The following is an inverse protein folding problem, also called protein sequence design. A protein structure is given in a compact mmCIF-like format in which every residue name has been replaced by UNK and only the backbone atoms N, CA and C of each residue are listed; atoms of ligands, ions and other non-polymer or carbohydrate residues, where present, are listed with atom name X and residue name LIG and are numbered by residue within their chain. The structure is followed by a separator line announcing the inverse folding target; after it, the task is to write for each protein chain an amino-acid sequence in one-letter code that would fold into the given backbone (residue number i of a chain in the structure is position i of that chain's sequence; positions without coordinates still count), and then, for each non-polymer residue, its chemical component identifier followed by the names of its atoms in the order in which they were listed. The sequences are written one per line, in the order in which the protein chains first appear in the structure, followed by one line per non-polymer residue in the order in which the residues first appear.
data_IF_249023192606
#
_entry.id   IF_249023192606
#
_cell.length_a   1.000
_cell.length_b   1.000
_cell.length_c   1.000
_cell.angle_alpha   90.00
_cell.angle_beta   90.00
_cell.angle_gamma   90.00
#
_symmetry.space_group_name_H-M   'P 1'
#
loop_
_entity.id
_entity.type
_entity.pdbx_description
1 polymer ?
#
# COMPACT_ATOMS: atom_id res chain seq x y z
N UNK A 1 31.22 -2.18 28.99
CA UNK A 1 29.85 -1.19 28.02
C UNK A 1 28.60 -2.11 27.96
N UNK A 2 27.42 -1.84 28.17
CA UNK A 2 26.75 -2.68 28.43
C UNK A 2 25.52 -2.39 27.17
N UNK A 3 25.97 -3.16 25.91
CA UNK A 3 24.28 -3.67 25.16
C UNK A 3 23.02 -3.88 25.79
N UNK A 4 22.40 -2.85 26.17
CA UNK A 4 20.99 -2.76 26.81
C UNK A 4 20.78 -3.08 25.19
N UNK A 5 19.96 -4.26 24.86
CA UNK A 5 19.17 -5.38 23.89
C UNK A 5 17.98 -5.54 24.66
N UNK A 6 16.80 -5.15 24.20
CA UNK A 6 15.86 -5.42 24.69
C UNK A 6 15.70 -7.15 24.16
N UNK A 7 15.00 -8.04 25.55
CA UNK A 7 15.30 -9.27 25.19
C UNK A 7 13.96 -9.84 24.23
N UNK A 8 12.76 -9.23 24.99
CA UNK A 8 11.65 -9.62 24.28
C UNK A 8 10.98 -8.21 24.39
N UNK A 9 9.63 -8.74 23.44
CA UNK A 9 8.90 -7.47 23.19
C UNK A 9 7.21 -8.19 23.81
N UNK A 10 6.48 -7.23 24.27
CA UNK A 10 4.58 -7.71 23.99
C UNK A 10 4.05 -7.66 23.13
N UNK A 11 3.61 -8.35 22.77
CA UNK A 11 2.80 -8.47 21.23
C UNK A 11 1.49 -8.51 21.75
N UNK A 12 0.74 -7.28 21.49
CA UNK A 12 -0.63 -6.57 21.73
C UNK A 12 -1.88 -7.44 21.04
N UNK A 13 -1.10 -7.95 20.09
CA UNK A 13 -2.53 -8.75 19.27
C UNK A 13 -2.94 -10.14 19.80
N UNK A 14 -1.49 -10.60 20.56
CA UNK A 14 -1.53 -12.23 20.70
C UNK A 14 -1.82 -12.16 22.38
N UNK A 15 -1.48 -11.19 22.54
CA UNK A 15 -1.34 -10.48 24.57
C UNK A 15 -0.26 -11.33 25.18
N UNK A 16 1.04 -11.93 24.65
CA UNK A 16 1.78 -12.64 24.29
C UNK A 16 3.15 -12.56 24.68
N UNK A 17 4.59 -12.52 25.67
CA UNK A 17 5.51 -12.07 25.13
C UNK A 17 6.30 -13.28 24.13
N UNK A 18 7.16 -12.45 23.03
CA UNK A 18 7.70 -12.76 22.46
C UNK A 18 9.28 -12.49 22.41
N UNK A 19 10.43 -13.47 22.96
CA UNK A 19 11.67 -13.14 22.69
C UNK A 19 12.31 -12.82 21.23
N UNK A 20 13.85 -12.29 21.27
CA UNK A 20 13.99 -11.68 20.16
C UNK A 20 14.60 -13.32 19.50
N UNK A 21 14.88 -14.51 19.78
CA UNK A 21 15.23 -15.53 19.43
C UNK A 21 14.23 -16.06 18.52
N UNK A 22 12.90 -15.74 19.04
CA UNK A 22 10.94 -16.95 18.29
C UNK A 22 10.71 -15.54 17.21
N UNK A 23 11.58 -14.41 17.30
CA UNK A 23 10.92 -13.71 16.50
C UNK A 23 11.86 -13.78 14.75
N UNK A 24 13.10 -13.96 15.46
CA UNK A 24 14.54 -14.08 15.21
C UNK A 24 13.77 -15.48 13.40
N UNK A 25 13.42 -16.71 14.15
CA UNK A 25 12.57 -17.53 13.09
C UNK A 25 12.49 -17.09 11.97
N UNK A 26 10.81 -16.25 12.47
CA UNK A 26 10.46 -15.81 11.31
C UNK A 26 11.09 -14.59 10.38
N UNK A 27 12.12 -13.89 10.86
CA UNK A 27 12.76 -13.15 9.84
C UNK A 27 13.98 -13.96 9.05
N UNK A 28 14.09 -15.22 9.55
CA UNK A 28 15.14 -15.43 8.33
C UNK A 28 15.09 -16.29 7.09
N UNK A 29 13.29 -16.13 6.75
CA UNK A 29 13.01 -15.85 5.36
C UNK A 29 12.88 -14.36 5.16
N UNK A 30 13.85 -14.23 3.80
CA UNK A 30 13.90 -13.05 3.40
C UNK A 30 12.74 -12.25 2.54
N UNK A 31 11.61 -13.10 2.91
CA UNK A 31 10.26 -12.87 2.63
C UNK A 31 9.27 -12.21 3.67
N UNK A 32 10.04 -12.09 5.02
CA UNK A 32 8.97 -11.95 5.96
C UNK A 32 9.46 -10.32 6.37
N UNK A 33 7.89 -10.16 6.20
CA UNK A 33 6.99 -8.65 6.45
C UNK A 33 7.15 -8.45 7.99
N UNK A 34 7.82 -8.92 9.19
CA UNK A 34 7.67 -8.48 10.12
C UNK A 34 8.33 -7.08 10.91
N UNK A 35 9.60 -7.39 10.25
CA UNK A 35 10.23 -5.69 10.31
C UNK A 35 9.69 -4.52 9.71
N UNK A 36 9.23 -4.50 8.38
CA UNK A 36 8.30 -4.00 7.52
C UNK A 36 6.69 -3.31 8.18
N UNK A 37 6.30 -4.56 9.14
CA UNK A 37 5.14 -4.21 9.51
C UNK A 37 4.84 -3.57 11.17
N UNK A 38 6.10 -3.85 11.74
CA UNK A 38 6.28 -3.64 12.96
C UNK A 38 6.97 -2.10 12.77
N UNK A 39 7.30 -1.40 11.94
CA UNK A 39 8.07 -0.31 11.94
C UNK A 39 6.73 0.57 10.89
N UNK A 40 6.00 -0.16 10.64
CA UNK A 40 4.73 0.62 9.69
C UNK A 40 3.88 1.71 10.82
N UNK A 41 3.53 2.85 10.34
CA UNK A 41 2.60 3.73 11.34
C UNK A 41 1.14 3.11 11.23
N UNK A 42 0.29 3.42 12.26
CA UNK A 42 -0.77 3.36 12.08
C UNK A 42 -1.92 3.60 10.93
N UNK A 43 -0.66 4.78 10.75
CA UNK A 43 -1.59 6.01 9.35
C UNK A 43 -0.62 5.14 7.93
N UNK A 44 0.10 4.30 7.77
CA UNK A 44 0.20 3.70 6.52
C UNK A 44 -0.63 2.75 6.26
N UNK A 45 -1.67 3.07 5.33
CA UNK A 45 -2.74 2.11 4.77
C UNK A 45 -2.51 0.63 4.33
N UNK A 46 -0.63 0.68 3.57
CA UNK A 46 0.00 -0.02 2.34
C UNK A 46 -0.14 -1.45 3.32
N UNK A 47 0.27 -1.15 4.28
CA UNK A 47 0.56 -2.38 5.34
C UNK A 47 0.23 -2.46 6.71
N UNK A 48 -0.41 -3.62 7.52
CA UNK A 48 -0.62 -3.90 8.39
C UNK A 48 -0.21 -3.67 9.66
N UNK A 49 -0.09 -3.18 10.56
CA UNK A 49 1.14 -2.62 11.33
C UNK A 49 0.74 -3.57 12.31
N UNK A 50 1.95 -4.32 12.85
CA UNK A 50 2.34 -5.39 14.22
C UNK A 50 2.70 -4.68 15.21
N UNK A 51 1.76 -4.64 16.45
CA UNK A 51 1.81 -3.90 17.56
C UNK A 51 2.67 -4.79 18.38
N UNK A 52 4.22 -4.26 18.18
CA UNK A 52 5.08 -4.70 19.47
C UNK A 52 5.42 -3.69 20.18
N UNK A 53 5.37 -4.07 21.44
CA UNK A 53 5.45 -2.41 22.61
C UNK A 53 6.88 -3.05 23.92
N UNK A 54 7.45 -2.56 24.44
CA UNK A 54 8.23 -2.92 25.39
C UNK A 54 7.60 -2.68 26.67
N UNK A 55 7.92 -4.15 27.57
CA UNK A 55 7.91 -4.29 28.68
C UNK A 55 7.55 -3.30 29.67
N UNK A 56 8.79 -2.33 29.98
CA UNK A 56 8.65 -1.64 30.79
C UNK A 56 8.24 0.24 30.50
N UNK A 57 8.21 0.31 29.25
CA UNK A 57 7.44 1.74 29.06
C UNK A 57 6.19 1.73 28.47
N UNK A 58 5.74 0.68 27.52
CA UNK A 58 4.86 0.07 26.30
C UNK A 58 4.49 0.55 25.48
N UNK A 59 5.66 1.71 24.87
CA UNK A 59 6.29 2.42 23.63
C UNK A 59 6.51 0.98 22.46
N UNK A 60 6.20 1.33 21.21
CA UNK A 60 6.48 0.52 20.43
C UNK A 60 8.04 0.62 19.81
N UNK A 61 8.18 -1.07 19.76
CA UNK A 61 9.25 -1.52 19.31
C UNK A 61 9.26 -2.14 17.63
N UNK A 62 10.72 -2.47 17.69
CA UNK A 62 10.44 -3.32 16.33
C UNK A 62 11.86 -4.21 16.13
N UNK A 63 11.72 -5.43 15.86
CA UNK A 63 12.82 -6.33 15.56
C UNK A 63 13.49 -6.36 14.79
N UNK A 64 15.25 -5.69 15.42
CA UNK A 64 16.55 -5.35 14.38
C UNK A 64 17.04 -6.57 13.68
N UNK A 65 17.56 -6.88 13.13
CA UNK A 65 18.19 -7.84 11.68
C UNK A 65 19.74 -7.59 12.25
N UNK A 66 20.48 -8.45 12.78
CA UNK A 66 21.96 -8.84 12.88
C UNK A 66 22.93 -8.14 11.80
N UNK A 67 23.37 -7.09 11.73
CA UNK A 67 24.25 -6.69 10.64
C UNK A 67 25.54 -7.43 10.42
N UNK A 68 25.80 -8.34 10.94
CA UNK A 68 26.63 -9.15 10.20
C UNK A 68 26.44 -10.69 11.14
N UNK A 69 27.14 -11.44 10.66
CA UNK A 69 27.24 -13.20 11.27
C UNK A 69 28.02 -13.09 12.96
N UNK A 70 27.23 -13.23 13.68
CA UNK A 70 27.44 -13.62 15.41
C UNK A 70 27.23 -12.11 15.87
N UNK A 71 25.83 -11.58 15.81
CA UNK A 71 25.38 -10.79 16.59
C UNK A 71 24.05 -11.12 16.82
N UNK A 72 23.53 -11.01 18.00
CA UNK A 72 21.84 -11.28 18.17
C UNK A 72 21.28 -10.80 17.78
N UNK A 73 19.89 -11.59 17.36
CA UNK A 73 18.58 -10.44 16.96
C UNK A 73 18.29 -9.20 18.41
N UNK A 74 17.46 -8.17 18.27
CA UNK A 74 17.10 -7.92 19.44
C UNK A 74 16.46 -6.87 18.85
N UNK A 75 15.25 -6.75 20.35
CA UNK A 75 14.49 -5.45 19.66
C UNK A 75 14.59 -3.63 20.63
N UNK A 76 14.40 -3.58 19.86
CA UNK A 76 14.77 -1.70 19.42
C UNK A 76 13.38 -0.94 19.47
N UNK A 77 13.17 0.01 20.29
CA UNK A 77 12.53 1.28 19.71
C UNK A 77 12.54 2.05 18.35
N UNK A 78 11.54 2.57 18.21
CA UNK A 78 11.18 3.07 17.17
C UNK A 78 11.91 4.67 17.24
N UNK A 79 12.14 5.61 16.70
CA UNK A 79 13.44 6.95 16.84
C UNK A 79 12.37 7.67 17.19
N UNK A 80 12.82 8.34 18.27
CA UNK A 80 12.10 9.49 19.33
C UNK A 80 10.69 8.20 20.40
N UNK A 81 10.99 7.27 20.49
CA UNK A 81 9.70 6.32 20.49
C UNK A 81 9.93 6.31 22.14
N UNK A 82 11.15 6.56 23.13
CA UNK A 82 11.29 6.45 24.35
C UNK A 82 12.12 6.98 25.01
N UNK A 83 12.22 8.60 25.17
CA UNK A 83 13.37 9.02 26.01
C UNK A 83 13.58 8.57 27.11
N UNK A 84 13.05 7.96 28.22
CA UNK A 84 12.91 8.15 29.55
C UNK A 84 12.64 5.89 29.75
N UNK A 85 13.15 5.19 28.70
CA UNK A 85 12.98 3.98 28.88
C UNK A 85 14.49 3.64 29.73
N UNK A 86 14.58 2.83 30.77
CA UNK A 86 15.41 1.84 32.00
C UNK A 86 16.17 1.12 30.32
N UNK A 87 15.44 0.72 29.33
CA UNK A 87 15.92 -0.66 28.59
C UNK A 87 17.11 0.10 27.17
N UNK A 88 16.60 1.29 27.00
CA UNK A 88 17.01 2.04 25.47
C UNK A 88 18.44 2.37 25.75
N UNK A 89 19.24 2.45 24.53
CA UNK A 89 20.61 3.14 24.86
C UNK A 89 20.73 4.03 24.12
N UNK A 90 20.74 5.42 24.51
CA UNK A 90 20.67 6.60 24.38
C UNK A 90 21.44 7.00 22.64
N UNK A 91 20.71 6.88 21.47
CA UNK A 91 21.05 7.07 20.64
C UNK A 91 20.08 8.28 19.89
N UNK A 92 20.34 9.55 19.72
CA UNK A 92 19.10 10.51 19.31
C UNK A 92 19.30 10.67 17.65
N UNK A 93 19.12 10.07 16.46
CA UNK A 93 18.55 10.38 15.51
C UNK A 93 17.67 10.38 14.41
N UNK A 94 16.98 11.02 14.13
CA UNK A 94 15.76 10.99 13.20
C UNK A 94 16.46 10.12 11.90
N UNK A 95 15.26 9.31 11.24
CA UNK A 95 15.72 8.77 10.24
C UNK A 95 16.56 9.68 8.77
N UNK A 96 16.21 10.95 8.96
CA UNK A 96 16.52 11.34 7.86
C UNK A 96 18.01 11.79 8.47
N UNK A 97 18.58 12.28 9.81
CA UNK A 97 19.58 12.10 10.01
C UNK A 97 20.94 11.22 10.26
N UNK A 98 19.31 9.84 10.33
CA UNK A 98 20.64 8.22 10.39
C UNK A 98 20.89 8.36 8.49
N UNK A 99 20.28 8.55 7.46
CA UNK A 99 20.22 9.10 6.08
C UNK A 99 21.33 9.75 5.95
N UNK A 100 21.57 10.50 6.05
CA UNK A 100 22.59 11.65 6.21
C UNK A 100 23.58 11.60 7.06
N UNK A 101 23.83 10.36 7.90
CA UNK A 101 25.02 9.98 8.46
C UNK A 101 25.30 9.11 7.52
N UNK A 102 24.39 8.29 7.16
CA UNK A 102 24.60 6.59 6.47
C UNK A 102 25.90 7.14 5.24
N UNK A 103 24.56 8.39 4.62
CA UNK A 103 25.53 8.94 2.94
C UNK A 103 26.24 9.77 3.29
N UNK A 104 26.99 9.90 4.94
CA UNK A 104 27.65 11.64 4.98
C UNK A 104 27.56 12.78 4.53
N UNK A 105 26.24 13.50 3.93
CA UNK A 105 26.53 14.42 3.24
C UNK A 105 26.50 14.57 2.32
N UNK A 106 27.45 13.22 1.44
CA UNK A 106 27.54 13.11 0.48
C UNK A 106 26.59 12.98 -0.46
N UNK A 107 26.52 13.94 -1.87
CA UNK A 107 25.83 14.26 -3.15
C UNK A 107 25.59 12.63 -3.88
N UNK A 108 24.59 11.81 -4.00
CA UNK A 108 24.40 11.06 -4.79
C UNK A 108 25.57 10.68 -5.97
N UNK A 109 26.28 8.92 -5.65
CA UNK A 109 27.17 8.72 -6.20
C UNK A 109 27.30 8.57 -7.54
N UNK A 110 28.33 9.01 -8.67
CA UNK A 110 28.09 8.78 -9.93
C UNK A 110 27.72 7.15 -10.14
N UNK A 111 27.81 5.94 -9.88
CA UNK A 111 26.96 4.81 -10.38
C UNK A 111 25.41 4.87 -10.22
N UNK A 112 25.16 5.47 -8.83
CA UNK A 112 23.50 5.82 -8.88
C UNK A 112 23.02 6.75 -9.85
N UNK A 113 23.64 8.02 -10.38
CA UNK A 113 23.39 8.63 -11.31
C UNK A 113 23.36 7.89 -12.46
N UNK A 114 24.35 7.21 -13.04
CA UNK A 114 24.47 6.50 -14.33
C UNK A 114 23.34 5.64 -14.17
N UNK A 115 23.12 4.60 -13.20
CA UNK A 115 22.27 3.61 -13.24
C UNK A 115 20.62 4.43 -13.67
N UNK A 116 20.49 5.19 -12.68
CA UNK A 116 19.18 5.95 -13.28
C UNK A 116 18.89 6.74 -14.34
N UNK A 117 19.78 7.37 -14.79
CA UNK A 117 19.99 7.82 -16.43
C UNK A 117 19.87 7.01 -17.19
N UNK A 118 20.58 5.18 -17.24
CA UNK A 118 20.39 4.11 -17.82
C UNK A 118 18.85 3.06 -17.63
N UNK A 119 18.37 3.67 -16.46
CA UNK A 119 16.92 3.43 -16.89
C UNK A 119 16.12 4.38 -17.45
N UNK A 120 15.88 5.64 -17.34
CA UNK A 120 15.05 6.74 -18.03
C UNK A 120 15.74 6.10 -19.71
N UNK A 121 16.77 6.17 -19.89
CA UNK A 121 17.36 5.59 -21.77
C UNK A 121 15.80 4.26 -21.95
N UNK A 122 16.44 3.18 -21.12
CA UNK A 122 15.43 2.20 -21.35
C UNK A 122 14.07 2.07 -21.59
N UNK A 123 13.51 2.46 -20.12
CA UNK A 123 12.06 3.50 -20.44
C UNK A 123 11.53 4.37 -21.62
N UNK A 124 12.22 5.23 -22.09
CA UNK A 124 11.99 6.29 -23.21
C UNK A 124 11.94 4.99 -24.48
N UNK A 125 12.73 4.76 -24.33
CA UNK A 125 12.59 3.57 -25.62
C UNK A 125 11.51 2.22 -25.42
N UNK A 126 11.06 1.62 -24.60
CA UNK A 126 10.08 0.97 -24.53
C UNK A 126 8.59 1.61 -24.76
N UNK A 127 8.06 1.14 -26.25
CA UNK A 127 6.76 1.87 -26.74
C UNK A 127 5.21 1.25 -25.70
N UNK A 128 5.62 0.49 -24.67
CA UNK A 128 4.67 0.42 -23.56
C UNK A 128 4.77 1.96 -22.36
N UNK A 129 5.63 2.28 -22.90
CA UNK A 129 5.89 3.43 -21.97
C UNK A 129 4.89 5.18 -22.38
N UNK A 130 4.20 5.57 -21.70
CA UNK A 130 3.07 6.44 -22.15
C UNK A 130 4.07 8.23 -21.79
N UNK A 131 4.42 7.95 -20.87
CA UNK A 131 5.13 9.64 -19.93
C UNK A 131 6.26 9.07 -19.58
N UNK A 132 6.78 9.82 -19.18
CA UNK A 132 8.54 9.78 -18.18
C UNK A 132 8.61 11.34 -17.65
N UNK A 133 8.76 11.32 -16.23
CA UNK A 133 9.37 12.20 -15.34
C UNK A 133 10.14 11.75 -14.56
N UNK A 134 11.51 12.64 -14.94
CA UNK A 134 13.06 12.23 -13.63
C UNK A 134 13.47 13.47 -12.70
N UNK A 135 13.71 13.15 -11.60
CA UNK A 135 13.95 14.13 -10.58
C UNK A 135 12.67 15.31 -10.29
N UNK A 136 11.68 15.24 -10.57
CA UNK A 136 10.64 16.16 -10.83
C UNK A 136 10.27 15.62 -8.87
N UNK A 137 9.93 16.74 -8.10
CA UNK A 137 9.43 17.04 -7.28
C UNK A 137 7.84 16.12 -6.68
N UNK A 138 7.67 14.83 -6.14
CA UNK A 138 6.16 14.93 -6.50
C UNK A 138 5.64 14.95 -5.04
N UNK A 139 4.85 16.25 -5.15
CA UNK A 139 4.23 16.68 -4.31
C UNK A 139 2.58 15.95 -3.51
N UNK A 140 2.75 15.89 -1.99
CA UNK A 140 1.48 15.39 -1.63
C UNK A 140 0.38 15.93 -2.05
N UNK A 141 -0.52 15.51 -2.23
CA UNK A 141 -1.95 16.05 -2.47
C UNK A 141 -2.42 16.69 -1.11
N UNK A 142 -3.41 17.66 -1.00
CA UNK A 142 -4.58 18.28 0.11
C UNK A 142 -4.42 16.93 1.21
N UNK A 143 -4.82 16.01 0.23
CA UNK A 143 -5.15 14.91 1.56
C UNK A 143 -4.22 14.21 2.05
N UNK A 144 -3.23 13.86 1.39
CA UNK A 144 -2.00 13.60 1.98
C UNK A 144 -1.38 14.57 2.95
N UNK A 145 -1.26 15.86 3.09
CA UNK A 145 -0.11 16.72 3.54
C UNK A 145 -0.42 16.33 5.07
N UNK A 146 -1.59 15.84 5.92
CA UNK A 146 -1.63 15.34 7.03
C UNK A 146 -0.86 13.97 7.39
N UNK A 147 -0.68 12.86 6.57
CA UNK A 147 0.08 12.09 7.07
C UNK A 147 1.85 12.11 5.92
N UNK A 148 1.82 12.92 4.88
CA UNK A 148 2.99 13.33 4.57
C UNK A 148 3.12 15.09 4.60
N UNK A 149 3.93 15.52 5.18
CA UNK A 149 3.97 16.82 5.14
C UNK A 149 4.71 17.29 4.03
N UNK A 150 5.49 16.53 3.41
CA UNK A 150 6.29 16.83 2.48
C UNK A 150 6.31 15.73 1.88
N UNK A 151 6.61 16.28 0.06
CA UNK A 151 6.87 14.85 -0.88
C UNK A 151 8.43 14.02 -1.37
N UNK A 152 8.53 13.32 -1.97
CA UNK A 152 9.30 12.96 -2.50
C UNK A 152 10.18 12.75 -4.29
N UNK A 153 11.03 12.57 -4.86
CA UNK A 153 11.66 13.48 -5.49
C UNK A 153 11.94 11.66 -6.03
N UNK A 154 11.18 10.75 -6.44
CA UNK A 154 11.91 9.59 -7.57
C UNK A 154 12.98 9.40 -8.28
N UNK A 155 13.41 8.58 -7.98
CA UNK A 155 14.46 8.37 -9.14
C UNK A 155 14.33 8.35 -10.54
N UNK A 156 13.12 7.74 -11.15
CA UNK A 156 12.53 7.74 -12.41
C UNK A 156 11.15 7.30 -12.20
N UNK A 157 9.56 8.02 -12.64
CA UNK A 157 8.73 8.16 -12.97
C UNK A 157 8.44 7.93 -14.49
N UNK A 158 7.20 6.70 -14.37
CA UNK A 158 6.58 6.77 -15.84
C UNK A 158 5.33 6.15 -15.80
N UNK A 159 4.15 6.21 -16.68
CA UNK A 159 3.28 5.59 -16.97
C UNK A 159 3.55 4.51 -17.79
N UNK A 160 2.91 2.99 -17.81
CA UNK A 160 2.89 1.87 -18.43
C UNK A 160 1.21 0.93 -17.67
N UNK A 161 1.08 0.73 -19.49
CA UNK A 161 -0.11 0.48 -19.22
C UNK A 161 -1.49 0.79 -18.29
N UNK A 162 -1.57 2.24 -18.30
CA UNK A 162 -2.08 2.97 -16.98
C UNK A 162 -1.83 2.67 -15.87
N UNK A 163 -0.42 2.08 -15.65
CA UNK A 163 0.19 1.98 -14.40
C UNK A 163 1.04 3.06 -14.04
N UNK A 164 0.67 4.11 -12.88
CA UNK A 164 1.72 4.57 -12.43
C UNK A 164 2.96 4.47 -12.00
N UNK A 165 4.28 4.37 -12.28
CA UNK A 165 5.58 3.48 -12.01
C UNK A 165 6.32 4.40 -11.29
N UNK A 166 6.61 4.03 -10.55
CA UNK A 166 8.41 4.47 -9.72
C UNK A 166 9.29 3.31 -9.68
N UNK A 167 10.18 3.74 -9.87
CA UNK A 167 11.66 3.19 -9.96
C UNK A 167 12.65 3.39 -8.82
N UNK A 168 13.09 2.99 -8.14
CA UNK A 168 14.15 3.63 -6.84
C UNK A 168 15.26 2.65 -7.26
N UNK A 169 16.82 3.41 -7.62
CA UNK A 169 17.80 2.95 -7.76
C UNK A 169 18.67 2.39 -6.79
N UNK A 170 18.72 0.86 -6.64
CA UNK A 170 19.39 0.81 -4.85
C UNK A 170 20.65 0.33 -5.24
N UNK A 171 21.69 0.79 -5.08
CA UNK A 171 23.04 0.45 -4.76
C UNK A 171 23.63 0.34 -3.73
N UNK A 172 23.06 1.36 -2.91
CA UNK A 172 23.73 1.26 -0.89
C UNK A 172 22.93 0.60 0.09
N UNK A 173 22.96 0.63 1.33
CA UNK A 173 22.16 0.57 2.10
C UNK A 173 21.47 1.23 2.47
N UNK A 174 19.69 0.88 2.80
CA UNK A 174 18.60 1.99 2.57
C UNK A 174 18.33 1.66 4.34
N UNK A 175 17.22 2.48 4.60
CA UNK A 175 17.00 2.30 6.26
C UNK A 175 15.36 1.53 6.01
N UNK A 176 15.10 0.71 6.62
CA UNK A 176 13.82 0.34 6.97
C UNK A 176 12.65 1.03 6.64
N UNK A 177 13.11 2.46 7.76
CA UNK A 177 12.06 3.71 7.74
C UNK A 177 11.84 4.53 6.04
N UNK A 178 13.01 4.26 5.43
CA UNK A 178 13.34 4.73 4.54
C UNK A 178 12.30 4.13 3.08
N UNK A 179 12.39 2.62 3.82
CA UNK A 179 11.49 1.81 2.84
C UNK A 179 9.52 2.08 2.95
N UNK A 180 9.53 1.98 4.08
CA UNK A 180 7.92 2.20 4.72
C UNK A 180 7.93 3.32 3.79
N UNK A 181 8.71 4.42 4.07
CA UNK A 181 8.47 5.71 4.13
C UNK A 181 8.13 6.22 2.72
N UNK A 182 8.61 5.40 1.46
CA UNK A 182 8.75 5.77 0.46
C UNK A 182 7.43 4.96 -0.09
N UNK A 183 7.28 3.49 0.20
CA UNK A 183 6.73 2.51 -0.07
C UNK A 183 5.22 3.19 0.08
N UNK A 184 4.66 3.57 1.28
CA UNK A 184 3.41 4.38 1.59
C UNK A 184 3.14 5.68 0.96
N UNK A 185 3.89 6.48 0.24
CA UNK A 185 4.24 7.93 0.08
C UNK A 185 3.05 7.51 -1.03
N UNK A 186 4.28 6.37 -2.22
CA UNK A 186 4.26 5.92 -3.68
C UNK A 186 2.39 5.23 -3.83
N UNK A 187 2.38 4.36 -2.41
CA UNK A 187 0.96 3.40 -2.86
C UNK A 187 -0.22 4.62 -2.29
N UNK A 188 -0.15 5.74 -1.97
CA UNK A 188 -1.01 6.68 -1.42
C UNK A 188 -1.04 7.33 -2.42
N UNK A 189 -0.13 7.22 -3.75
CA UNK A 189 -0.24 8.52 -5.18
C UNK A 189 -0.29 7.31 -6.02
N UNK A 190 -0.79 6.13 -5.84
CA UNK A 190 -1.55 4.93 -6.85
C UNK A 190 -0.39 4.79 -7.66
N UNK A 191 1.14 4.90 -7.32
CA UNK A 191 1.97 4.34 -7.80
C UNK A 191 2.41 3.18 -7.84
N UNK A 192 3.00 1.99 -8.35
CA UNK A 192 3.57 1.28 -8.27
C UNK A 192 5.14 1.16 -7.72
N UNK A 193 5.39 1.13 -6.69
CA UNK A 193 7.23 1.37 -6.36
C UNK A 193 8.02 0.29 -7.10
N UNK A 194 8.67 -0.21 -7.56
CA UNK A 194 9.86 -0.94 -7.53
C UNK A 194 11.38 -0.52 -7.62
N UNK A 195 11.42 -1.36 -6.15
CA UNK A 195 13.37 -1.52 -5.97
C UNK A 195 13.75 -1.64 -7.29
N UNK A 196 15.15 -1.09 -7.74
CA UNK A 196 15.82 -1.70 -9.16
C UNK A 196 17.52 -2.02 -8.36
N UNK A 197 17.66 -3.00 -8.42
CA UNK A 197 19.44 -2.97 -8.40
C UNK A 197 20.23 -3.08 -9.62
N UNK A 198 21.29 -2.95 -9.55
CA UNK A 198 22.40 -3.32 -10.82
C UNK A 198 22.91 -4.30 -10.24
N UNK A 199 23.05 -5.34 -10.91
CA UNK A 199 23.93 -6.75 -10.95
C UNK A 199 23.78 -7.18 -9.66
N UNK A 200 22.64 -7.75 -9.23
CA UNK A 200 22.35 -8.59 -8.06
C UNK A 200 22.95 -9.79 -8.36
N UNK A 201 23.50 -10.48 -7.40
CA UNK A 201 24.51 -11.61 -6.76
C UNK A 201 23.36 -12.77 -6.18
N UNK A 202 22.56 -13.27 -6.45
CA UNK A 202 21.83 -14.47 -5.68
C UNK A 202 22.67 -15.08 -4.36
N UNK A 203 23.98 -15.71 -4.55
CA UNK A 203 24.95 -16.46 -4.00
C UNK A 203 25.72 -15.70 -3.46
N UNK A 204 25.47 -14.31 -2.98
CA UNK A 204 26.25 -13.41 -2.05
C UNK A 204 25.94 -13.46 -0.91
N UNK A 205 26.59 -13.03 0.50
CA UNK A 205 25.92 -12.67 1.59
C UNK A 205 25.18 -11.38 1.31
N UNK A 206 23.28 -12.23 1.99
CA UNK A 206 22.31 -10.73 1.98
C UNK A 206 22.73 -9.67 2.76
N UNK A 207 22.47 -8.75 2.90
CA UNK A 207 22.44 -7.50 3.56
C UNK A 207 21.34 -7.76 4.49
N UNK A 208 20.54 -7.36 5.58
CA UNK A 208 19.36 -6.98 6.23
C UNK A 208 18.63 -5.99 5.05
N UNK A 209 19.02 -4.56 4.18
CA UNK A 209 18.49 -3.91 3.89
C UNK A 209 17.37 -4.56 2.22
N UNK A 210 18.59 -5.69 2.27
CA UNK A 210 17.90 -6.73 0.26
C UNK A 210 16.63 -7.58 1.20
N UNK A 211 17.37 -7.79 2.46
CA UNK A 211 15.73 -8.65 2.54
C UNK A 211 14.68 -7.79 2.79
N UNK A 212 14.73 -6.62 3.58
CA UNK A 212 13.82 -5.53 3.56
C UNK A 212 13.24 -5.44 2.39
N UNK A 213 13.74 -5.10 1.26
CA UNK A 213 13.33 -4.82 -0.09
C UNK A 213 12.85 -6.40 -0.57
N UNK A 214 13.21 -7.53 -0.68
CA UNK A 214 12.61 -8.33 -0.87
C UNK A 214 11.47 -8.72 -0.23
N UNK A 215 10.70 -8.58 1.01
CA UNK A 215 9.71 -8.43 1.75
C UNK A 215 8.81 -7.38 1.15
N UNK A 216 9.40 -6.00 1.05
CA UNK A 216 8.73 -5.32 0.06
C UNK A 216 8.13 -5.69 -0.72
N UNK A 217 8.80 -5.92 -1.92
CA UNK A 217 8.36 -6.77 -3.61
C UNK A 217 7.53 -8.33 -3.08
N UNK A 218 7.01 -8.55 -1.74
CA UNK A 218 6.26 -9.65 -2.05
C UNK A 218 7.50 -10.96 -2.52
N UNK A 219 8.46 -11.15 -2.12
CA UNK A 219 9.59 -12.13 -2.11
C UNK A 219 10.54 -12.13 -3.27
N UNK A 220 10.02 -10.94 -3.83
CA UNK A 220 10.59 -10.73 -4.99
C UNK A 220 12.10 -9.29 -5.36
N UNK A 221 13.40 -9.56 -5.92
CA UNK A 221 14.14 -8.33 -6.06
C UNK A 221 14.17 -7.88 -7.77
N UNK A 222 13.92 -7.06 -8.18
CA UNK A 222 14.37 -6.65 -9.55
C UNK A 222 15.68 -5.71 -9.53
N UNK A 223 16.38 -6.85 -10.70
CA UNK A 223 18.02 -6.32 -11.04
C UNK A 223 17.94 -5.84 -12.43
N UNK A 224 18.60 -5.44 -12.58
CA UNK A 224 19.31 -5.03 -14.14
C UNK A 224 20.46 -5.81 -14.34
N UNK A 225 21.52 -6.11 -15.09
CA UNK A 225 22.66 -6.97 -15.74
C UNK A 225 22.77 -6.01 -16.99
N UNK A 226 24.08 -6.32 -17.57
CA UNK A 226 24.67 -5.71 -18.61
C UNK A 226 24.16 -6.74 -19.98
N UNK A 227 23.77 -8.68 -20.00
CA UNK A 227 22.99 -8.62 -20.94
C UNK A 227 21.36 -8.39 -21.02
N UNK A 228 20.82 -7.84 -20.06
CA UNK A 228 19.58 -7.35 -20.19
C UNK A 228 19.25 -5.99 -21.08
N UNK A 229 20.34 -5.39 -20.40
CA UNK A 229 20.85 -4.23 -21.44
C UNK A 229 21.04 -3.63 -22.66
N UNK A 230 21.72 -4.73 -22.91
CA UNK A 230 22.20 -5.12 -24.47
C UNK A 230 20.73 -5.32 -24.91
N UNK A 231 20.15 -6.35 -24.41
CA UNK A 231 18.72 -6.80 -25.44
C UNK A 231 17.57 -5.86 -25.40
N UNK A 232 17.37 -5.08 -24.32
CA UNK A 232 16.84 -3.89 -23.95
C UNK A 232 17.04 -2.96 -25.48
N UNK A 233 18.27 -2.60 -25.36
CA UNK A 233 18.93 -1.74 -26.41
C UNK A 233 18.57 -2.38 -28.26
N UNK A 234 18.82 -3.20 -28.03
CA UNK A 234 18.77 -4.21 -29.78
C UNK A 234 16.98 -3.95 -30.19
N UNK A 235 16.15 -4.18 -28.85
CA UNK A 235 14.52 -4.14 -29.89
C UNK A 235 14.24 -3.14 -29.24
N UNK A 236 14.32 -2.52 -28.09
CA UNK A 236 13.16 -1.00 -27.55
C UNK A 236 12.66 -1.61 -26.42
N UNK A 237 12.74 -2.83 -26.08
CA UNK A 237 12.34 -3.51 -25.00
C UNK A 237 12.49 -3.45 -23.61
N UNK A 238 12.42 -2.56 -22.52
CA UNK A 238 12.49 -2.49 -21.23
C UNK A 238 12.38 -3.50 -20.27
N UNK A 239 13.45 -4.55 -19.88
CA UNK A 239 13.63 -5.49 -19.24
C UNK A 239 13.61 -5.44 -17.76
N UNK A 240 13.57 -6.27 -16.70
CA UNK A 240 14.30 -6.61 -15.44
C UNK A 240 13.81 -7.94 -15.71
N UNK A 241 15.35 -8.26 -14.85
CA UNK A 241 15.21 -9.85 -14.22
C UNK A 241 14.78 -9.57 -12.70
N UNK A 242 13.72 -10.49 -12.92
CA UNK A 242 13.04 -10.79 -11.72
C UNK A 242 13.46 -11.78 -10.83
N UNK A 243 13.93 -11.48 -9.42
CA UNK A 243 14.44 -12.91 -8.22
C UNK A 243 13.28 -12.87 -7.53
N UNK A 244 13.16 -14.16 -7.81
CA UNK A 244 11.57 -15.03 -7.00
C UNK A 244 12.36 -15.84 -6.10
N UNK A 245 12.19 -15.88 -4.61
CA UNK A 245 12.98 -16.29 -3.47
C UNK A 245 12.07 -17.70 -3.18
N UNK A 246 12.47 -19.06 -3.39
CA UNK A 246 11.32 -20.01 -3.11
C UNK A 246 11.41 -20.54 -1.73
N UNK A 247 12.28 -20.17 -0.83
CA UNK A 247 12.09 -20.61 0.55
C UNK A 247 13.52 -21.67 0.99
N UNK A 248 13.62 -22.42 2.00
CA UNK A 248 13.93 -23.01 3.11
C UNK A 248 14.97 -24.17 2.50
N UNK A 249 16.34 -24.29 2.83
CA UNK A 249 17.38 -25.74 2.91
C UNK A 249 18.79 -25.06 2.31
N UNK A 250 19.54 -25.89 3.00
CA UNK A 250 20.89 -25.57 2.28
C UNK A 250 21.16 -25.42 0.46
N UNK A 251 19.95 -25.62 -0.10
CA UNK A 251 19.96 -24.97 -1.74
C UNK A 251 18.72 -23.76 -1.95
N UNK A 252 18.82 -22.80 -0.61
CA UNK A 252 17.38 -21.98 -1.17
C UNK A 252 17.89 -21.38 -2.37
N UNK A 253 17.31 -21.88 -3.14
CA UNK A 253 16.97 -21.59 -4.62
C UNK A 253 15.95 -19.82 -4.85
N UNK A 254 16.71 -19.17 -5.71
CA UNK A 254 16.48 -18.24 -6.95
C UNK A 254 15.93 -18.78 -8.00
N UNK A 255 14.77 -18.15 -8.05
CA UNK A 255 14.04 -18.85 -9.57
C UNK A 255 14.60 -17.21 -10.35
N UNK A 256 15.13 -17.28 -11.29
CA UNK A 256 15.33 -15.82 -12.43
C UNK A 256 14.14 -15.70 -13.36
N UNK A 257 13.25 -14.83 -13.85
CA UNK A 257 12.74 -14.69 -14.98
C UNK A 257 13.31 -13.32 -15.50
N UNK A 258 13.15 -13.20 -16.92
CA UNK A 258 13.21 -11.78 -17.63
C UNK A 258 12.19 -11.38 -17.58
N UNK A 259 11.30 -10.63 -17.09
CA UNK A 259 10.05 -10.04 -17.52
C UNK A 259 9.96 -8.22 -18.03
N UNK A 260 8.95 -8.19 -19.03
CA UNK A 260 9.03 -6.22 -19.33
C UNK A 260 8.75 -5.75 -18.28
N UNK A 261 8.45 -4.38 -18.65
CA UNK A 261 8.55 -3.26 -17.62
C UNK A 261 6.86 -3.31 -17.17
N UNK A 262 5.86 -3.95 -17.87
CA UNK A 262 4.63 -4.11 -17.83
C UNK A 262 4.28 -4.93 -16.66
N UNK A 263 4.72 -6.06 -16.84
CA UNK A 263 4.93 -6.93 -16.14
C UNK A 263 5.64 -6.86 -15.03
N UNK A 264 6.79 -6.25 -14.54
CA UNK A 264 7.22 -5.70 -13.49
C UNK A 264 6.52 -4.68 -12.58
N UNK A 265 5.91 -4.17 -13.11
CA UNK A 265 5.30 -2.91 -12.92
C UNK A 265 3.62 -3.96 -11.61
N UNK A 266 2.97 -4.88 -12.23
CA UNK A 266 2.16 -6.02 -11.66
C UNK A 266 2.72 -6.19 -10.80
N UNK A 267 4.09 -7.33 -10.65
CA UNK A 267 4.26 -7.77 -9.65
C UNK A 267 5.07 -7.15 -8.49
N UNK A 268 6.06 -6.21 -8.76
CA UNK A 268 6.30 -5.30 -7.74
C UNK A 268 5.16 -4.60 -6.57
N UNK A 269 4.03 -4.79 -6.85
CA UNK A 269 2.78 -4.24 -6.48
C UNK A 269 2.94 -5.33 -4.75
N UNK A 270 3.28 -5.04 -3.90
CA UNK A 270 2.79 -5.21 -2.50
C UNK A 270 1.46 -5.64 -2.29
N UNK A 271 1.26 -7.20 -1.73
CA UNK A 271 -0.45 -7.52 -1.53
C UNK A 271 0.10 -7.09 -0.21
N UNK A 272 -1.76 -6.27 -0.28
CA UNK A 272 -2.33 -5.06 0.77
C UNK A 272 -3.40 -5.62 1.78
N UNK A 273 -3.34 -5.49 2.67
CA UNK A 273 -4.78 -6.16 3.22
C UNK A 273 -6.23 -5.92 2.39
N UNK A 274 -6.38 -4.99 2.12
CA UNK A 274 -7.37 -4.38 0.69
C UNK A 274 -7.53 -5.56 -0.25
N UNK A 275 -6.43 -6.19 -0.44
CA UNK A 275 -6.19 -7.12 -1.80
C UNK A 275 -6.99 -8.14 -1.76
N UNK A 276 -6.37 -8.97 -0.13
CA UNK A 276 -6.81 -9.94 0.53
C UNK A 276 -8.45 -10.01 1.04
N UNK A 277 -8.76 -8.78 1.45
CA UNK A 277 -10.05 -8.74 1.92
C UNK A 277 -11.21 -8.82 0.71
N UNK A 278 -10.84 -7.82 -0.10
CA UNK A 278 -11.47 -8.10 -1.74
C UNK A 278 -11.55 -9.46 -2.40
N UNK A 279 -10.42 -9.95 -2.12
CA UNK A 279 -10.36 -11.98 -2.88
C UNK A 279 -11.35 -12.59 -2.22
N UNK A 280 -11.24 -12.41 -0.33
CA UNK A 280 -12.52 -13.13 0.26
C UNK A 280 -13.78 -12.49 -0.04
N UNK A 281 -13.70 -11.58 -0.50
CA UNK A 281 -15.69 -11.04 -0.42
C UNK A 281 -15.43 -11.59 -2.03
N UNK A 282 -14.81 -11.46 -2.76
CA UNK A 282 -15.41 -12.42 -4.34
C UNK A 282 -15.46 -13.53 -3.65
N UNK A 283 -14.21 -14.12 -3.11
CA UNK A 283 -14.96 -16.08 -3.11
C UNK A 283 -15.72 -16.31 -2.46
N UNK A 284 -16.53 -15.14 -1.45
CA UNK A 284 -17.69 -15.57 -0.77
C UNK A 284 -18.91 -15.45 -1.21
N UNK A 285 -19.02 -14.33 -1.97
CA UNK A 285 -20.11 -13.96 -2.49
C UNK A 285 -20.03 -13.81 -4.26
N UNK A 286 -19.60 -14.19 -4.91
CA UNK A 286 -19.06 -13.94 -5.74
C UNK A 286 -20.13 -14.37 -6.91
N UNK A 287 -20.96 -14.70 -7.51
CA UNK A 287 -22.58 -14.84 -7.95
C UNK A 287 -23.88 -15.56 -6.98
N UNK A 288 -23.23 -15.22 -5.84
CA UNK A 288 -24.33 -15.48 -4.45
C UNK A 288 -24.70 -14.23 -3.48
N UNK A 289 -26.14 -14.09 -3.10
CA UNK A 289 -26.75 -12.94 -2.08
C UNK A 289 -25.92 -13.63 -1.01
N UNK A 290 -25.99 -12.14 -0.02
CA UNK A 290 -25.03 -12.36 1.26
C UNK A 290 -25.58 -13.15 2.36
N UNK A 291 -27.23 -13.84 2.14
CA UNK A 291 -27.33 -14.68 3.57
C UNK A 291 -27.57 -15.98 2.39
N UNK A 292 -26.81 -16.44 1.71
CA UNK A 292 -26.58 -17.69 1.39
C UNK A 292 -26.24 -18.71 2.36
N UNK A 293 -26.91 -19.93 2.41
CA UNK A 293 -26.53 -20.76 3.22
C UNK A 293 -25.29 -21.24 3.20
N UNK A 294 -23.96 -21.07 4.01
CA UNK A 294 -22.42 -21.33 3.91
C UNK A 294 -21.75 -20.17 4.04
N UNK A 295 -21.79 -19.21 2.96
CA UNK A 295 -21.45 -17.86 3.74
C UNK A 295 -21.04 -17.23 5.39
N UNK A 296 -20.01 -16.78 4.98
CA UNK A 296 -19.42 -15.83 5.69
C UNK A 296 -20.81 -14.68 6.06
N UNK A 297 -20.78 -14.31 7.48
CA UNK A 297 -21.93 -12.81 7.47
C UNK A 297 -21.56 -11.37 7.27
N UNK A 298 -22.26 -10.89 6.33
CA UNK A 298 -21.18 -10.14 5.76
C UNK A 298 -20.97 -8.44 6.43
N UNK A 299 -21.90 -8.51 7.70
CA UNK A 299 -21.78 -7.79 8.63
C UNK A 299 -20.56 -8.25 9.50
N UNK A 300 -20.03 -9.25 9.44
CA UNK A 300 -18.27 -8.93 10.42
C UNK A 300 -17.54 -8.91 9.16
N UNK A 301 -17.47 -9.58 7.91
CA UNK A 301 -16.27 -8.78 6.90
C UNK A 301 -16.58 -7.49 7.05
N UNK A 302 -17.41 -6.33 6.44
CA UNK A 302 -18.01 -5.38 7.50
C UNK A 302 -17.32 -4.55 8.31
N UNK A 303 -17.40 -5.08 9.58
CA UNK A 303 -17.08 -4.87 10.55
C UNK A 303 -15.34 -5.14 10.77
N UNK A 304 -14.29 -6.14 9.63
CA UNK A 304 -13.53 -5.77 9.93
C UNK A 304 -13.02 -4.33 8.92
N UNK A 305 -13.48 -4.28 7.78
CA UNK A 305 -13.36 -3.00 7.55
C UNK A 305 -13.46 -1.46 8.32
N UNK A 306 -14.50 -1.88 9.44
CA UNK A 306 -14.83 -0.89 10.69
C UNK A 306 -14.05 -0.38 11.47
N UNK A 307 -13.12 -1.88 11.82
CA UNK A 307 -11.94 -1.94 12.70
C UNK A 307 -10.63 -1.16 12.07
N UNK A 308 -10.83 -1.39 10.87
CA UNK A 308 -9.85 -0.91 9.80
C UNK A 308 -9.60 0.52 9.31
N UNK A 309 -11.05 0.77 9.57
CA UNK A 309 -11.03 2.28 9.27
C UNK A 309 -11.47 3.60 10.46
N UNK A 310 -11.15 2.69 12.03
CA UNK A 310 -11.73 3.39 12.98
C UNK A 310 -12.47 4.20 13.25
N UNK A 311 -14.08 2.87 12.33
CA UNK A 311 -14.78 3.83 13.02
C UNK A 311 -15.65 2.74 13.34
N UNK A 312 -17.22 3.08 13.92
CA UNK A 312 -18.19 1.98 14.81
C UNK A 312 -18.22 1.01 13.96
N UNK A 313 -19.12 -0.04 14.82
CA UNK A 313 -19.27 -1.41 14.24
C UNK A 313 -20.53 -1.21 13.09
N UNK A 314 -20.98 -2.04 12.78
CA UNK A 314 -22.01 -2.13 11.89
C UNK A 314 -22.71 -3.04 12.38
N UNK A 315 -24.42 -2.96 12.61
CA UNK A 315 -25.39 -4.23 13.04
C UNK A 315 -26.28 -4.58 11.72
N UNK A 316 -27.21 -6.00 11.85
CA UNK A 316 -28.58 -5.25 10.63
C UNK A 316 -29.04 -4.30 11.20
N UNK A 317 -29.66 -3.34 10.44
CA UNK A 317 -30.72 -2.07 10.20
C UNK A 317 -30.45 -1.36 9.21
N UNK A 318 -31.50 -0.36 8.78
CA UNK A 318 -31.57 -0.02 8.01
C UNK A 318 -30.80 0.93 7.29
N UNK A 319 -29.91 1.86 8.42
CA UNK A 319 -29.16 2.87 7.53
C UNK A 319 -27.45 2.25 7.55
N UNK A 320 -27.50 1.15 8.17
CA UNK A 320 -25.92 0.03 8.05
C UNK A 320 -26.08 -0.80 6.85
N UNK A 321 -27.70 -1.65 6.58
CA UNK A 321 -27.79 -2.21 5.50
C UNK A 321 -27.17 -1.10 3.77
N UNK A 322 -27.26 0.52 4.07
CA UNK A 322 -26.71 1.21 2.90
C UNK A 322 -25.46 1.69 2.91
N UNK A 323 -24.57 1.08 3.57
CA UNK A 323 -23.16 1.39 3.75
C UNK A 323 -22.77 0.18 3.35
N UNK A 324 -22.95 -1.45 3.75
CA UNK A 324 -22.97 -2.32 3.56
C UNK A 324 -23.24 -2.73 1.70
N UNK A 325 -24.45 -2.22 1.41
CA UNK A 325 -25.00 -2.06 -0.32
C UNK A 325 -24.17 -1.40 -0.97
N UNK A 326 -23.39 -0.05 -0.41
CA UNK A 326 -22.19 0.87 -1.04
C UNK A 326 -20.75 -0.10 -1.53
N UNK A 327 -20.52 -0.41 -0.26
CA UNK A 327 -18.95 -1.24 -0.09
C UNK A 327 -19.14 -2.11 -1.09
N UNK A 328 -20.48 -2.64 -1.11
CA UNK A 328 -20.91 -4.11 -2.39
C UNK A 328 -20.46 -3.28 -3.66
N UNK A 329 -21.06 -2.30 -4.04
CA UNK A 329 -21.37 -1.41 -4.89
C UNK A 329 -19.79 -1.19 -5.17
N UNK A 330 -19.24 -0.71 -4.45
CA UNK A 330 -17.54 -0.55 -5.08
C UNK A 330 -16.78 -1.37 -5.30
N UNK A 331 -16.84 -2.02 -4.82
CA UNK A 331 -16.13 -3.82 -4.55
C UNK A 331 -16.41 -4.67 -6.11
N UNK A 332 -17.90 -4.48 -6.49
CA UNK A 332 -18.58 -5.28 -7.74
C UNK A 332 -17.77 -3.99 -8.77
N UNK A 333 -18.01 -2.84 -8.48
CA UNK A 333 -17.48 -2.18 -9.99
C UNK A 333 -16.21 -2.28 -10.44
N UNK A 334 -14.86 -2.15 -9.37
CA UNK A 334 -13.93 -2.56 -9.06
C UNK A 334 -13.57 -3.89 -10.28
N UNK A 335 -14.29 -4.87 -9.67
CA UNK A 335 -13.80 -6.35 -10.16
C UNK A 335 -14.52 -6.43 -11.40
N UNK A 336 -15.43 -5.50 -11.94
CA UNK A 336 -15.93 -5.95 -13.51
C UNK A 336 -17.15 -6.77 -12.78
N UNK A 337 -17.76 -7.36 -11.94
CA UNK A 337 -18.79 -8.59 -11.80
C UNK A 337 -19.65 -8.27 -10.11
N UNK A 338 -20.80 -8.44 -9.88
CA UNK A 338 -21.70 -8.66 -9.03
C UNK A 338 -21.22 -9.66 -7.69
N UNK A 339 -20.96 -9.07 -6.91
CA UNK A 339 -20.84 -9.93 -5.67
C UNK A 339 -21.49 -9.53 -4.78
N UNK A 340 -22.44 -10.76 -3.95
CA UNK A 340 -23.42 -10.36 -2.52
C UNK A 340 -24.73 -9.83 -3.20
N UNK A 341 -25.34 -10.36 -4.63
CA UNK A 341 -26.58 -9.62 -4.48
C UNK A 341 -27.07 -10.75 -5.81
N UNK A 342 -28.55 -11.01 -5.80
CA UNK A 342 -29.28 -12.26 -6.81
C UNK A 342 -29.18 -11.14 -7.80
N UNK A 343 -28.95 -9.76 -8.52
CA UNK A 343 -28.45 -9.36 -9.86
C UNK A 343 -27.36 -10.10 -10.28
N UNK A 344 -27.72 -10.35 -11.78
CA UNK A 344 -26.46 -11.01 -12.44
C UNK A 344 -25.47 -9.84 -12.80
N UNK A 345 -25.88 -8.91 -13.41
CA UNK A 345 -25.24 -7.35 -13.87
C UNK A 345 -24.81 -6.16 -12.77
N UNK A 346 -23.68 -5.85 -12.63
CA UNK A 346 -23.40 -4.48 -12.38
C UNK A 346 -24.03 -3.47 -12.17
N UNK A 347 -24.57 -3.39 -13.57
CA UNK A 347 -25.55 -1.88 -13.69
C UNK A 347 -26.88 -2.11 -13.37
N UNK A 348 -27.34 -3.53 -12.62
CA UNK A 348 -28.78 -3.61 -11.88
C UNK A 348 -28.43 -2.87 -10.71
N UNK A 349 -27.26 -3.42 -9.63
CA UNK A 349 -26.72 -3.09 -8.35
C UNK A 349 -26.63 -1.48 -8.48
N UNK A 350 -26.26 -0.91 -9.38
CA UNK A 350 -25.40 0.56 -9.45
C UNK A 350 -26.83 1.08 -9.96
N UNK A 351 -28.01 0.92 -10.68
CA UNK A 351 -29.17 1.45 -10.90
C UNK A 351 -29.98 1.76 -9.61
N UNK A 352 -29.72 0.63 -8.28
CA UNK A 352 -30.26 1.35 -7.06
C UNK A 352 -29.89 1.63 -6.36
N UNK A 353 -28.47 2.28 -6.58
CA UNK A 353 -27.78 2.73 -5.65
C UNK A 353 -28.06 3.75 -4.47
N UNK A 354 -29.37 4.77 -5.09
CA UNK A 354 -29.84 6.13 -4.46
C UNK A 354 -30.88 5.38 -2.87
N UNK A 355 -31.29 4.49 -3.61
CA UNK A 355 -31.80 3.62 -1.92
C UNK A 355 -31.64 3.44 -0.42
N UNK A 356 -32.35 3.83 0.14
CA UNK A 356 -32.02 3.48 1.93
C UNK A 356 -30.99 4.19 2.18
N UNK A 357 -30.95 5.67 1.66
CA UNK A 357 -30.01 6.62 2.32
C UNK A 357 -28.85 7.39 1.21
N UNK A 358 -28.66 5.95 0.35
CA UNK A 358 -27.05 6.21 -0.61
C UNK A 358 -27.03 7.28 -2.04
N UNK A 359 -28.55 7.89 -1.72
CA UNK A 359 -28.56 9.36 -2.30
C UNK A 359 -27.43 10.60 -2.41
N UNK A 360 -26.84 10.61 -1.39
CA UNK A 360 -25.68 11.11 -0.14
C UNK A 360 -24.67 10.15 -0.77
N UNK A 361 -24.43 8.95 -1.21
CA UNK A 361 -23.17 8.87 -1.78
C UNK A 361 -22.87 9.20 -3.13
N UNK A 362 -23.86 9.99 -3.99
CA UNK A 362 -24.00 10.38 -5.65
C UNK A 362 -22.63 10.56 -5.78
N UNK A 363 -21.60 11.84 -5.36
CA UNK A 363 -20.47 11.95 -6.17
C UNK A 363 -19.63 10.81 -5.46
N UNK A 364 -19.29 10.06 -5.07
CA UNK A 364 -18.52 8.96 -4.71
C UNK A 364 -19.26 8.26 -5.74
N UNK A 365 -20.26 7.31 -6.02
CA UNK A 365 -20.67 6.23 -6.85
C UNK A 365 -20.25 6.88 -8.05
N UNK A 366 -20.65 8.12 -8.96
CA UNK A 366 -20.20 8.73 -10.38
C UNK A 366 -18.73 8.51 -10.29
N UNK A 367 -17.79 8.92 -9.23
CA UNK A 367 -16.53 8.80 -9.15
C UNK A 367 -16.06 7.01 -9.57
N UNK A 368 -16.62 6.63 -9.05
CA UNK A 368 -16.56 4.87 -9.06
C UNK A 368 -16.49 4.29 -10.28
N UNK A 369 -18.08 4.50 -10.82
CA UNK A 369 -17.71 4.01 -12.38
C UNK A 369 -17.45 4.96 -13.31
N UNK A 370 -17.12 6.14 -13.21
CA UNK A 370 -15.94 6.72 -14.04
C UNK A 370 -14.74 6.23 -14.38
N UNK A 371 -13.98 5.59 -12.86
CA UNK A 371 -12.60 5.13 -12.42
C UNK A 371 -12.79 3.68 -13.09
N UNK A 372 -13.85 2.56 -12.86
CA UNK A 372 -13.70 1.02 -13.15
C UNK A 372 -14.64 1.20 -14.39
N UNK A 373 -15.91 1.08 -14.31
CA UNK A 373 -17.54 0.82 -15.54
C UNK A 373 -17.35 2.19 -16.18
N UNK A 374 -17.07 3.03 -16.73
CA UNK A 374 -17.58 4.27 -17.71
C UNK A 374 -18.63 4.05 -18.33
N UNK A 375 -18.26 2.77 -19.09
CA UNK A 375 -19.62 2.77 -19.98
C UNK A 375 -20.82 2.93 -19.23
N UNK A 376 -20.87 2.44 -18.07
CA UNK A 376 -21.97 2.60 -17.40
C UNK A 376 -23.13 4.20 -17.51
N UNK A 377 -21.83 5.02 -17.45
CA UNK A 377 -22.26 6.21 -17.71
C UNK A 377 -23.26 7.13 -19.07
N UNK A 378 -22.91 6.32 -19.95
CA UNK A 378 -23.45 6.32 -21.29
C UNK A 378 -25.36 6.07 -21.54
N UNK A 379 -25.56 4.91 -20.40
CA UNK A 379 -26.87 4.08 -20.45
C UNK A 379 -27.79 4.93 -19.73
N UNK A 380 -28.90 5.13 -20.03
CA UNK A 380 -29.87 6.35 -19.78
C UNK A 380 -30.79 5.37 -18.27
N UNK A 381 -30.67 4.43 -18.19
CA UNK A 381 -31.09 3.96 -16.54
C UNK A 381 -29.86 4.76 -15.51
N UNK A 382 -28.97 4.66 -15.72
CA UNK A 382 -27.75 4.98 -15.04
C UNK A 382 -28.04 6.66 -15.05
N UNK A 383 -28.25 7.27 -15.92
CA UNK A 383 -28.55 8.74 -15.85
C UNK A 383 -29.66 9.07 -14.92
N UNK A 384 -30.68 8.34 -15.36
CA UNK A 384 -31.78 8.33 -14.42
C UNK A 384 -31.97 8.63 -12.97
N UNK A 385 -31.19 7.28 -12.61
CA UNK A 385 -30.55 7.19 -11.25
C UNK A 385 -30.17 7.74 -10.37
N UNK A 386 -28.78 8.67 -10.99
CA UNK A 386 -28.37 9.65 -10.89
C UNK A 386 -29.24 11.27 -10.48
N UNK A 387 -29.91 11.25 -11.64
CA UNK A 387 -31.05 12.32 -11.27
C UNK A 387 -31.75 12.31 -10.26
N UNK A 388 -32.33 10.42 -9.91
CA UNK A 388 -33.10 10.28 -8.35
C UNK A 388 -32.59 10.71 -7.44
N UNK A 389 -30.90 10.41 -7.17
CA UNK A 389 -30.25 10.72 -6.51
C UNK A 389 -30.43 12.12 -6.32
N UNK A 390 -29.75 13.20 -7.11
CA UNK A 390 -29.80 14.26 -7.51
C UNK A 390 -31.10 15.39 -6.86
N UNK A 391 -32.06 14.47 -7.18
CA UNK A 391 -33.13 15.64 -7.01
C UNK A 391 -34.00 15.21 -5.14
N UNK A 392 -33.66 13.57 -4.87
CA UNK A 392 -33.22 13.55 -3.56
C UNK A 392 -32.69 14.24 -2.25
N UNK A 393 -31.54 14.38 -2.83
CA UNK A 393 -30.35 15.27 -2.24
C UNK A 393 -31.26 16.83 -1.91
N UNK A 394 -31.64 17.45 -3.26
CA UNK A 394 -32.15 18.87 -3.71
C UNK A 394 -33.24 18.38 -2.45
N UNK A 395 -34.09 17.63 -2.10
CA UNK A 395 -35.84 17.57 -1.85
C UNK A 395 -35.37 17.46 -0.77
N UNK A 396 -34.78 16.91 0.17
CA UNK A 396 -34.43 16.20 1.49
C UNK A 396 -33.36 17.41 2.37
N UNK A 397 -32.92 18.22 1.65
CA UNK A 397 -31.71 19.39 2.07
C UNK A 397 -30.27 18.57 2.49
N UNK A 398 -30.76 17.26 2.17
CA UNK A 398 -29.01 16.32 2.82
C UNK A 398 -27.57 16.71 1.90
N UNK A 399 -26.27 16.68 2.60
CA UNK A 399 -25.49 17.02 1.96
C UNK A 399 -24.68 15.49 1.91
N UNK A 400 -24.39 15.47 0.42
CA UNK A 400 -23.31 14.26 -0.08
C UNK A 400 -22.26 13.97 1.27
N UNK A 401 -21.94 12.69 1.19
CA UNK A 401 -21.21 12.11 2.41
C UNK A 401 -19.83 12.33 1.89
N UNK A 402 -19.04 13.17 2.23
CA UNK A 402 -17.63 13.49 2.36
C UNK A 402 -17.00 12.42 3.07
N UNK A 403 -15.24 13.19 2.48
CA UNK A 403 -14.35 11.72 3.26
C UNK A 403 -14.22 11.11 4.26
N UNK A 404 -15.19 12.41 5.50
CA UNK A 404 -15.19 11.84 7.48
C UNK A 404 -16.72 11.00 7.41
N UNK A 405 -17.07 10.47 5.78
CA UNK A 405 -18.24 9.46 6.24
C UNK A 405 -18.05 8.43 6.57
N UNK A 406 -19.01 7.64 6.96
CA UNK A 406 -18.65 6.06 7.39
C UNK A 406 -18.04 5.63 5.67
N UNK A 407 -19.13 5.25 5.12
CA UNK A 407 -18.51 4.79 3.64
C UNK A 407 -17.26 5.56 3.26
N UNK A 408 -17.33 6.90 3.26
CA UNK A 408 -16.06 7.77 2.60
C UNK A 408 -14.67 7.10 3.32
N UNK A 409 -14.36 7.04 4.96
CA UNK A 409 -13.53 6.55 5.66
C UNK A 409 -13.33 4.99 5.41
N UNK A 410 -14.21 3.91 5.11
CA UNK A 410 -14.24 2.34 4.47
C UNK A 410 -13.35 2.56 2.73
N UNK A 411 -14.20 3.39 2.46
CA UNK A 411 -13.19 3.80 0.40
C UNK A 411 -11.90 4.16 0.90
N UNK A 412 -11.32 4.31 1.71
CA UNK A 412 -10.26 4.45 1.51
C UNK A 412 -9.48 3.84 2.49
N UNK A 413 -9.69 2.47 2.92
CA UNK A 413 -9.28 1.25 3.23
C UNK A 413 -8.78 0.11 2.34
N UNK A 414 -10.03 0.21 1.65
CA UNK A 414 -10.63 -0.57 0.98
C UNK A 414 -9.87 -0.20 -0.49
N UNK A 415 -9.36 0.91 -0.93
CA UNK A 415 -9.14 1.44 -2.16
C UNK A 415 -8.05 2.48 -1.46
N UNK A 416 -7.10 2.14 -1.51
CA UNK A 416 -6.29 2.90 -0.64
C UNK A 416 -5.31 3.88 -1.46
N UNK A 417 -5.00 3.52 -2.89
CA UNK A 417 -4.74 3.99 -4.29
C UNK A 417 -5.91 4.86 -4.97
N UNK A 418 -6.91 4.80 -4.48
CA UNK A 418 -8.18 5.63 -4.93
C UNK A 418 -8.27 7.21 -4.50
N UNK A 419 -7.56 8.16 -4.93
CA UNK A 419 -7.21 9.59 -4.40
C UNK A 419 -8.86 10.33 -4.99
N UNK A 420 -9.50 10.54 -4.07
CA UNK A 420 -10.17 11.80 -4.68
C UNK A 420 -10.00 13.00 -4.12
N UNK A 421 -9.86 14.02 -5.13
CA UNK A 421 -9.84 15.06 -4.85
C UNK A 421 -10.81 16.03 -4.15
N UNK A 422 -10.61 16.84 -2.87
CA UNK A 422 -11.22 17.05 -2.14
C UNK A 422 -12.47 18.53 -2.92
N UNK A 423 -12.01 18.92 -4.16
CA UNK A 423 -13.10 19.94 -4.50
C UNK A 423 -14.49 19.47 -4.55
N UNK A 424 -15.33 18.61 -4.05
CA UNK A 424 -16.52 18.75 -3.63
C UNK A 424 -17.44 19.07 -2.19
N UNK A 425 -17.74 19.97 -1.40
CA UNK A 425 -18.52 19.93 -0.49
C UNK A 425 -17.57 20.97 0.25
N UNK A 426 -17.57 22.66 -0.50
CA UNK A 426 -17.35 23.26 1.15
C UNK A 426 -18.77 24.11 0.57
N UNK A 427 -19.85 23.99 0.66
CA UNK A 427 -20.46 25.24 0.79
C UNK A 427 -20.00 26.56 1.68
N UNK A 428 -19.74 27.43 1.18
CA UNK A 428 -19.31 28.72 2.03
C UNK A 428 -20.25 29.27 2.26
N UNK A 429 -20.80 29.46 3.33
CA UNK A 429 -21.66 29.84 4.28
C UNK A 429 -21.41 31.47 4.06
N UNK A 430 -21.80 32.24 3.37
CA UNK A 430 -22.09 33.36 3.11
C UNK A 430 -22.77 34.08 4.47
N UNK A 431 -21.66 35.04 5.37
CA UNK A 431 -22.16 35.57 5.90
C UNK A 431 -23.23 36.94 5.21
N UNK A 432 -24.51 36.96 4.91
CA UNK A 432 -25.36 38.46 4.72
C UNK A 432 -24.48 39.39 6.24
N UNK A 433 -24.53 40.40 6.19
CA UNK A 433 -24.23 41.56 6.63
C UNK A 433 -25.91 41.76 7.48
#
# INVERSE_FOLDING_TARGET
MRELRIPYAIDMENNTMISAENIASLMEDPRSTVRLQATANVWTKSRRPLQFVCPMCRQQVYPHAPSVRGKRYFWSHLPRGAFDCPLESKKRLTPDQINARIFHGRQEGEAHKNLVALLVRLAEADPSVISIATGTYERPTDEMRAEFPHGRFPDVQFSCCDIKVVLEAQLATITLHGINGRRAFYDRMGATLLWVMRNFDPTGAMKASVKDIIADQSGRLFSIDNDLIEMSQCDGRFRLRAWTYQGDGEDARWEASIVPIAEAAVLGRPWRWADDFKRRWLEAYRGRHFFTKGAPDPYDMLNEVAKRAGIPGFSSNPGVDCILALVRLLISLEAGEVAGSGHQYVISIANSFDQNGGHQALALVHKAIERWQPTLLGRSSMQLAFQRARNRLRDSGELEWGRRSAIGKAREVLFPDWILDSTAGTAKGGRTK
#
